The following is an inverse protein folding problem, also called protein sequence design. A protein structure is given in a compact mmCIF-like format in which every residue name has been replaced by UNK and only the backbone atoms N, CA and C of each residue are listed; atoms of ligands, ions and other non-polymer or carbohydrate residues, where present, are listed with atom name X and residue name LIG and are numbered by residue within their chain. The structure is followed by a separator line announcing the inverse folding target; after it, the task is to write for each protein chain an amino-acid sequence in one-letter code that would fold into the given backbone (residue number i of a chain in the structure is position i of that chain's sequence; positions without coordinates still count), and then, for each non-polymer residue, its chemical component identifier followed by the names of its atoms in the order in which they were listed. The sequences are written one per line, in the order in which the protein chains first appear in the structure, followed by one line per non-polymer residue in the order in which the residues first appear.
data_IF_408374440036
#
_entry.id   IF_408374440036
#
_cell.length_a   1.000
_cell.length_b   1.000
_cell.length_c   1.000
_cell.angle_alpha   90.00
_cell.angle_beta   90.00
_cell.angle_gamma   90.00
#
_symmetry.space_group_name_H-M   'P 1'
#
loop_
_entity.id
_entity.type
_entity.pdbx_description
1 polymer ?
#
# COMPACT_ATOMS: atom_id res chain seq x y z
N UNK A 1 33.78 -46.63 -23.74
CA UNK A 1 34.84 -46.11 -22.70
C UNK A 1 34.57 -45.13 -22.12
N UNK A 2 34.59 -44.83 -20.93
CA UNK A 2 34.99 -43.19 -20.07
C UNK A 2 33.08 -43.15 -19.28
N UNK A 3 32.99 -42.91 -17.93
CA UNK A 3 33.75 -43.59 -16.97
C UNK A 3 32.37 -43.27 -16.21
N UNK A 4 31.82 -44.13 -15.15
CA UNK A 4 31.21 -43.64 -14.25
C UNK A 4 31.59 -43.54 -12.72
N UNK A 5 32.45 -42.46 -12.53
CA UNK A 5 32.53 -41.90 -11.21
C UNK A 5 31.38 -42.62 -10.29
N UNK A 6 31.63 -43.37 -9.14
CA UNK A 6 30.81 -43.62 -8.07
C UNK A 6 31.25 -42.06 -7.40
N UNK A 7 30.41 -41.38 -7.54
CA UNK A 7 30.17 -40.49 -6.37
C UNK A 7 30.16 -40.73 -4.47
N UNK A 8 31.68 -40.79 -3.95
CA UNK A 8 31.17 -41.24 -2.59
C UNK A 8 30.38 -39.89 -1.81
N UNK A 9 29.96 -40.09 -1.03
CA UNK A 9 29.56 -39.70 -0.05
C UNK A 9 30.06 -38.55 0.77
N UNK A 10 30.07 -37.37 0.15
CA UNK A 10 31.08 -36.25 1.51
C UNK A 10 30.91 -36.68 2.09
N UNK A 11 31.62 -36.14 3.50
CA UNK A 11 31.46 -36.29 5.26
C UNK A 11 30.57 -35.28 5.87
N UNK A 12 30.36 -33.99 5.18
CA UNK A 12 29.44 -32.84 5.24
C UNK A 12 27.66 -33.54 5.16
N UNK A 13 27.99 -34.54 4.45
CA UNK A 13 26.22 -34.78 4.18
C UNK A 13 25.88 -36.26 4.79
N UNK A 14 27.01 -36.85 5.42
CA UNK A 14 26.43 -38.15 6.23
C UNK A 14 26.27 -37.31 7.19
N UNK A 15 27.22 -36.05 7.85
CA UNK A 15 26.82 -35.38 9.50
C UNK A 15 25.11 -35.12 9.14
N UNK A 16 24.80 -34.24 8.31
CA UNK A 16 23.65 -34.27 8.29
C UNK A 16 22.68 -34.85 8.00
N UNK A 17 22.57 -36.01 7.79
CA UNK A 17 22.17 -37.37 7.67
C UNK A 17 21.81 -37.79 8.98
N UNK A 18 22.89 -37.77 9.75
CA UNK A 18 23.03 -37.92 10.98
C UNK A 18 21.77 -37.32 12.20
N UNK A 19 22.14 -35.91 12.06
CA UNK A 19 21.64 -34.27 12.44
C UNK A 19 19.88 -34.59 12.23
N UNK A 20 19.88 -34.19 10.81
CA UNK A 20 18.30 -34.08 10.25
C UNK A 20 17.89 -34.93 9.47
N UNK A 21 17.59 -36.11 9.62
CA UNK A 21 17.25 -37.10 8.89
C UNK A 21 15.81 -36.97 7.86
N UNK A 22 15.22 -36.47 8.53
CA UNK A 22 14.13 -35.75 7.21
C UNK A 22 14.34 -34.91 6.11
N UNK A 23 15.41 -34.17 6.71
CA UNK A 23 15.67 -33.44 5.31
C UNK A 23 16.48 -33.91 4.52
N UNK A 24 17.50 -34.44 4.81
CA UNK A 24 18.46 -35.39 4.19
C UNK A 24 18.03 -36.52 3.52
N UNK A 25 17.23 -37.18 3.73
CA UNK A 25 16.56 -38.18 2.70
C UNK A 25 16.03 -37.34 1.93
N UNK A 26 15.16 -36.86 1.51
CA UNK A 26 14.42 -35.94 0.62
C UNK A 26 16.31 -35.91 -0.26
N UNK A 27 16.96 -35.26 0.24
CA UNK A 27 18.24 -34.94 -0.91
C UNK A 27 19.14 -35.72 -1.46
N UNK A 28 18.61 -37.08 -1.14
CA UNK A 28 18.84 -38.26 -1.81
C UNK A 28 18.59 -38.80 -3.29
N UNK A 29 16.58 -38.00 -3.12
CA UNK A 29 16.25 -38.02 -4.52
C UNK A 29 16.35 -37.48 -5.62
N UNK A 30 17.46 -36.99 -5.69
CA UNK A 30 17.79 -35.68 -6.48
C UNK A 30 19.00 -36.83 -7.42
N UNK A 31 18.39 -36.85 -8.95
CA UNK A 31 19.02 -37.51 -9.87
C UNK A 31 20.78 -37.69 -9.50
N UNK A 32 21.71 -38.66 -9.74
CA UNK A 32 23.34 -38.76 -9.46
C UNK A 32 23.53 -39.27 -8.25
N UNK A 33 22.91 -39.85 -7.16
CA UNK A 33 23.09 -40.60 -5.97
C UNK A 33 22.90 -41.88 -5.85
N UNK A 34 23.65 -42.92 -5.81
CA UNK A 34 23.92 -44.40 -6.15
C UNK A 34 23.11 -45.11 -5.14
N UNK A 35 22.35 -46.42 -5.40
CA UNK A 35 20.90 -46.62 -5.39
C UNK A 35 21.23 -47.31 -3.65
N UNK A 36 22.54 -47.84 -3.31
CA UNK A 36 23.04 -48.13 -2.07
C UNK A 36 23.13 -47.03 -1.56
N UNK A 37 23.21 -45.96 -1.37
CA UNK A 37 22.79 -44.34 -0.28
C UNK A 37 21.70 -44.28 -0.26
N UNK A 38 20.88 -44.44 -1.23
CA UNK A 38 19.44 -43.80 -0.59
C UNK A 38 18.96 -45.55 0.41
N UNK A 39 19.47 -46.59 -0.14
CA UNK A 39 18.81 -47.76 0.61
C UNK A 39 19.25 -47.28 2.67
N UNK A 40 20.52 -47.12 2.31
CA UNK A 40 21.08 -46.47 3.76
C UNK A 40 20.31 -45.45 4.39
N UNK A 41 20.16 -44.30 3.53
CA UNK A 41 19.15 -43.28 3.80
C UNK A 41 17.75 -43.34 4.25
N UNK A 42 17.05 -43.88 4.20
CA UNK A 42 15.73 -44.43 4.56
C UNK A 42 15.85 -45.68 5.22
N UNK A 43 16.72 -46.31 5.31
CA UNK A 43 16.98 -46.95 6.69
C UNK A 43 17.27 -45.99 7.65
N UNK A 44 18.56 -45.70 7.60
CA UNK A 44 18.40 -44.33 9.14
C UNK A 44 16.83 -43.59 9.34
N UNK A 45 16.10 -43.45 8.40
CA UNK A 45 14.97 -42.60 8.72
C UNK A 45 14.17 -43.09 9.57
N UNK A 46 13.89 -44.65 8.84
CA UNK A 46 13.29 -46.06 9.73
C UNK A 46 13.27 -45.98 11.35
N UNK A 47 14.68 -46.80 11.36
CA UNK A 47 15.39 -46.78 12.65
C UNK A 47 14.98 -45.38 13.77
N UNK A 48 15.40 -44.09 12.90
CA UNK A 48 15.03 -42.87 13.87
C UNK A 48 13.68 -42.83 14.37
N UNK A 49 12.63 -43.66 13.71
CA UNK A 49 10.91 -43.29 13.96
C UNK A 49 10.70 -44.88 15.00
N UNK A 50 11.57 -45.50 14.56
CA UNK A 50 11.56 -46.75 15.54
C UNK A 50 11.88 -46.20 17.40
N UNK A 51 13.47 -45.46 17.13
CA UNK A 51 13.77 -45.05 18.58
C UNK A 51 12.70 -44.02 19.11
N UNK A 52 12.61 -43.17 18.69
CA UNK A 52 11.27 -42.33 19.13
C UNK A 52 9.79 -42.94 19.49
N UNK A 53 9.69 -44.13 18.70
CA UNK A 53 7.99 -44.82 18.89
C UNK A 53 8.56 -45.69 20.59
N UNK A 54 9.93 -46.13 20.54
CA UNK A 54 10.50 -46.36 21.97
C UNK A 54 11.00 -45.57 22.61
N UNK A 55 10.72 -44.11 22.73
CA UNK A 55 11.31 -43.42 24.08
C UNK A 55 9.78 -43.49 25.36
N UNK A 56 10.54 -44.23 26.49
CA UNK A 56 9.57 -44.10 27.08
C UNK A 56 8.70 -42.40 27.05
N UNK A 57 7.12 -42.34 27.07
CA UNK A 57 7.04 -41.17 27.78
C UNK A 57 6.82 -40.55 29.03
N UNK A 58 7.64 -39.83 28.98
CA UNK A 58 7.58 -39.23 30.75
C UNK A 58 6.37 -40.00 31.61
N UNK A 59 6.38 -40.53 32.46
CA UNK A 59 5.61 -40.80 33.44
C UNK A 59 4.26 -39.95 33.61
N UNK A 60 2.87 -40.00 32.84
CA UNK A 60 2.15 -38.79 33.07
C UNK A 60 2.07 -38.37 34.43
N UNK A 61 2.33 -37.38 34.41
CA UNK A 61 1.69 -36.56 35.71
C UNK A 61 0.79 -36.95 36.03
N UNK A 62 -0.06 -37.92 36.95
CA UNK A 62 -1.41 -37.76 37.58
C UNK A 62 -1.23 -36.31 38.74
N UNK A 63 -1.56 -35.12 37.64
CA UNK A 63 -2.54 -33.96 38.09
C UNK A 63 -3.21 -34.57 39.16
N UNK A 64 -3.22 -34.83 40.64
CA UNK A 64 -3.60 -34.27 41.82
C UNK A 64 -3.82 -32.96 41.66
N UNK A 65 -4.93 -32.56 40.70
CA UNK A 65 -5.51 -31.21 40.97
C UNK A 65 -5.53 -30.71 42.42
N UNK A 66 -4.28 -30.19 42.92
CA UNK A 66 -5.05 -28.79 43.44
C UNK A 66 -6.19 -28.19 43.42
N UNK A 67 -7.37 -27.86 43.91
CA UNK A 67 -8.89 -27.28 43.29
C UNK A 67 -8.35 -25.98 43.22
N UNK A 68 -7.99 -25.95 42.22
CA UNK A 68 -7.56 -24.50 41.25
C UNK A 68 -9.35 -24.68 41.11
N UNK A 69 -9.87 -23.97 41.03
CA UNK A 69 -11.40 -23.54 40.51
C UNK A 69 -10.75 -22.97 39.41
N UNK A 70 -11.15 -23.61 38.35
CA UNK A 70 -11.81 -23.55 36.81
C UNK A 70 -12.68 -22.90 36.92
N UNK A 71 -12.75 -21.34 37.48
CA UNK A 71 -13.58 -20.59 36.66
C UNK A 71 -13.99 -20.98 35.22
N UNK A 72 -14.94 -21.98 34.97
CA UNK A 72 -14.82 -22.49 33.88
C UNK A 72 -15.80 -21.34 33.59
N UNK A 73 -15.49 -20.04 32.66
CA UNK A 73 -16.47 -18.86 32.03
C UNK A 73 -17.42 -19.92 31.19
N UNK A 74 -18.77 -19.23 31.70
CA UNK A 74 -20.04 -20.10 30.85
C UNK A 74 -19.92 -19.11 29.59
N UNK A 75 -20.25 -20.11 28.79
CA UNK A 75 -20.30 -19.62 27.20
C UNK A 75 -20.69 -18.34 27.01
N UNK A 76 -21.83 -17.37 27.37
CA UNK A 76 -22.25 -16.42 27.72
C UNK A 76 -20.98 -15.34 27.98
N UNK A 77 -20.00 -16.09 29.24
CA UNK A 77 -18.87 -15.05 29.54
C UNK A 77 -17.56 -14.74 28.42
N UNK A 78 -17.90 -16.34 27.86
CA UNK A 78 -16.67 -16.08 26.72
C UNK A 78 -17.18 -15.51 25.83
N UNK A 79 -18.23 -15.35 25.03
CA UNK A 79 -18.57 -14.16 23.87
C UNK A 79 -18.52 -12.93 24.39
N UNK A 80 -19.12 -12.86 25.89
CA UNK A 80 -18.86 -10.97 26.19
C UNK A 80 -17.77 -10.69 26.24
N UNK A 81 -16.42 -11.24 26.51
CA UNK A 81 -15.41 -11.44 26.61
C UNK A 81 -14.89 -10.83 25.10
N UNK A 82 -15.11 -12.24 24.37
CA UNK A 82 -14.75 -11.66 23.00
C UNK A 82 -15.50 -10.49 21.99
N UNK A 83 -16.60 -10.08 22.57
CA UNK A 83 -17.56 -8.76 22.08
C UNK A 83 -16.68 -7.80 22.42
N UNK A 84 -16.40 -7.51 23.72
CA UNK A 84 -15.21 -6.33 24.31
C UNK A 84 -13.89 -6.35 23.57
N UNK A 85 -13.24 -7.66 23.63
CA UNK A 85 -12.02 -7.61 22.85
C UNK A 85 -11.76 -7.14 21.19
N UNK A 86 -13.29 -7.40 21.00
CA UNK A 86 -13.50 -6.93 19.27
C UNK A 86 -13.51 -5.75 18.93
N UNK A 87 -14.49 -4.99 19.96
CA UNK A 87 -14.72 -3.95 20.09
C UNK A 87 -13.23 -3.38 21.07
N UNK A 88 -12.68 -3.41 21.66
CA UNK A 88 -11.26 -2.84 21.41
C UNK A 88 -10.27 -2.22 20.62
N UNK A 89 -10.63 -4.03 19.91
CA UNK A 89 -9.44 -3.83 18.93
C UNK A 89 -10.16 -2.75 17.45
N UNK A 90 -11.45 -2.83 17.48
CA UNK A 90 -11.91 -2.01 16.83
C UNK A 90 -11.65 -0.01 16.80
N UNK A 91 -11.81 0.36 17.73
CA UNK A 91 -11.16 1.41 18.39
C UNK A 91 -10.16 2.00 18.39
N UNK A 92 -9.17 0.32 18.57
CA UNK A 92 -7.59 1.01 18.56
C UNK A 92 -7.42 1.19 16.82
N UNK A 93 -7.86 0.64 15.98
CA UNK A 93 -8.07 0.48 14.86
C UNK A 93 -8.34 1.45 14.17
N UNK A 94 -9.75 2.44 14.53
CA UNK A 94 -10.31 3.57 14.32
C UNK A 94 -9.43 4.82 14.99
N UNK A 95 -8.70 4.93 16.04
CA UNK A 95 -7.87 5.78 16.62
C UNK A 95 -6.66 5.62 15.81
N UNK A 96 -5.88 4.74 15.51
CA UNK A 96 -4.63 4.38 14.76
C UNK A 96 -4.86 5.17 13.30
N UNK A 97 -6.17 4.65 12.65
CA UNK A 97 -6.29 5.50 11.06
C UNK A 97 -7.31 6.83 11.79
N UNK A 98 -7.46 7.40 12.55
CA UNK A 98 -7.37 9.05 13.00
C UNK A 98 -5.83 9.55 13.00
N UNK A 99 -5.19 8.96 14.00
CA UNK A 99 -3.81 9.44 13.51
C UNK A 99 -3.04 9.59 12.26
N UNK A 100 -3.30 8.47 11.53
CA UNK A 100 -2.75 7.94 10.45
C UNK A 100 -3.36 8.98 9.27
N UNK A 101 -4.37 9.55 9.41
CA UNK A 101 -5.21 10.64 8.65
C UNK A 101 -5.14 11.88 8.99
N UNK A 102 -4.26 12.20 10.40
CA UNK A 102 -4.05 13.77 10.69
C UNK A 102 -2.43 13.48 10.31
N UNK A 103 -1.31 12.57 10.55
CA UNK A 103 0.12 12.25 9.70
C UNK A 103 -0.12 12.92 8.24
N UNK A 104 -1.25 12.29 7.74
CA UNK A 104 -1.36 12.84 6.09
C UNK A 104 -1.84 14.10 5.69
N UNK A 105 -2.03 14.67 6.41
CA UNK A 105 -2.51 16.48 6.11
C UNK A 105 -1.11 16.82 5.73
N UNK A 106 -1.46 17.95 5.34
CA UNK A 106 -0.51 19.16 4.83
C UNK A 106 0.01 20.08 6.45
N UNK A 107 1.20 19.68 6.51
CA UNK A 107 1.52 20.40 7.88
C UNK A 107 2.01 21.61 7.68
N UNK A 108 1.80 22.59 7.42
CA UNK A 108 2.19 23.79 6.52
C UNK A 108 1.00 24.82 6.70
N UNK A 109 1.64 26.21 7.06
CA UNK A 109 0.52 27.44 6.42
C UNK A 109 0.32 28.00 4.61
N UNK A 110 -0.64 26.69 4.57
CA UNK A 110 -0.86 26.57 3.14
C UNK A 110 -2.15 28.41 2.11
N UNK A 111 -1.61 28.80 1.28
CA UNK A 111 -2.42 30.14 0.80
C UNK A 111 -3.92 29.57 1.00
N UNK A 112 -4.79 31.11 1.39
CA UNK A 112 -5.96 31.31 1.66
C UNK A 112 -6.59 31.15 0.39
N UNK A 113 -7.91 30.72 0.00
CA UNK A 113 -8.80 31.29 -1.34
C UNK A 113 -9.30 32.55 -1.17
N UNK A 114 -8.67 33.46 -2.98
CA UNK A 114 -9.42 34.78 -2.51
C UNK A 114 -10.87 34.63 -3.46
N UNK A 115 -11.94 34.16 -2.85
CA UNK A 115 -13.38 34.36 -2.89
C UNK A 115 -13.60 35.57 -3.66
N UNK A 116 -12.89 37.17 -3.58
CA UNK A 116 -13.39 37.79 -4.24
C UNK A 116 -13.07 38.00 -5.47
N UNK A 117 -12.16 36.76 -6.49
CA UNK A 117 -12.05 37.21 -7.64
C UNK A 117 -13.05 36.19 -8.39
N UNK A 118 -13.50 36.40 -9.25
CA UNK A 118 -14.62 35.62 -10.07
C UNK A 118 -13.38 34.99 -11.37
N UNK A 119 -13.74 33.41 -11.65
CA UNK A 119 -13.35 32.89 -12.34
C UNK A 119 -13.51 31.96 -13.27
N UNK A 120 -13.72 32.00 -14.05
CA UNK A 120 -15.23 31.71 -15.38
C UNK A 120 -14.44 30.02 -15.58
N UNK A 121 -15.32 29.17 -15.59
CA UNK A 121 -14.89 27.74 -15.78
C UNK A 121 -14.22 27.45 -17.48
N UNK A 122 -13.50 26.78 -17.51
CA UNK A 122 -12.79 26.39 -18.71
C UNK A 122 -14.14 25.29 -19.76
N UNK A 123 -13.86 24.60 -20.37
CA UNK A 123 -14.43 23.74 -20.88
C UNK A 123 -14.06 22.71 -21.00
N UNK A 124 -14.32 21.17 -20.08
CA UNK A 124 -13.27 20.20 -20.13
C UNK A 124 -12.64 19.78 -21.09
N UNK A 125 -13.50 19.68 -22.46
CA UNK A 125 -12.62 19.03 -23.43
C UNK A 125 -11.85 20.27 -24.18
N UNK A 126 -11.56 21.14 -23.67
CA UNK A 126 -10.88 22.52 -24.21
C UNK A 126 -9.25 22.04 -23.50
N UNK A 127 -8.43 20.88 -24.09
CA UNK A 127 -7.14 21.01 -23.46
C UNK A 127 -6.25 22.30 -23.77
N UNK A 128 -5.95 23.13 -24.74
CA UNK A 128 -5.24 24.34 -24.53
C UNK A 128 -5.92 25.57 -23.22
N UNK A 129 -6.86 25.49 -23.65
CA UNK A 129 -7.27 26.82 -22.17
C UNK A 129 -6.76 26.04 -20.89
N UNK A 130 -7.22 24.79 -20.62
CA UNK A 130 -6.41 23.88 -19.66
C UNK A 130 -5.36 24.47 -19.17
N UNK A 131 -4.33 23.93 -20.28
CA UNK A 131 -2.75 23.91 -20.35
C UNK A 131 -2.50 25.25 -20.13
N UNK A 132 -3.13 26.63 -20.68
CA UNK A 132 -2.44 27.87 -20.84
C UNK A 132 -3.36 27.81 -19.64
N UNK A 133 -4.05 27.69 -18.47
CA UNK A 133 -4.60 28.29 -17.19
C UNK A 133 -4.01 27.81 -15.98
N UNK A 134 -2.78 27.13 -16.23
CA UNK A 134 -1.96 26.53 -15.61
C UNK A 134 -0.64 27.92 -15.04
N UNK A 135 -0.93 29.01 -16.35
CA UNK A 135 0.18 30.14 -16.44
C UNK A 135 1.64 29.90 -16.01
N UNK A 136 2.27 28.78 -16.86
CA UNK A 136 3.29 28.27 -16.66
C UNK A 136 3.85 27.56 -17.75
N UNK A 137 5.30 27.77 -18.37
CA UNK A 137 5.73 26.17 -19.73
C UNK A 137 5.91 25.39 -18.97
N UNK A 138 5.25 24.58 -20.19
CA UNK A 138 5.37 23.05 -20.33
C UNK A 138 7.09 22.57 -20.64
N UNK A 139 7.28 22.06 -19.56
CA UNK A 139 8.83 21.93 -19.74
C UNK A 139 8.77 20.60 -20.09
N UNK A 140 8.13 19.16 -19.85
CA UNK A 140 7.94 17.98 -20.23
C UNK A 140 6.78 17.68 -20.77
N UNK A 141 6.41 16.08 -21.58
CA UNK A 141 5.03 15.50 -21.67
C UNK A 141 5.61 14.22 -21.94
N UNK A 142 4.64 13.64 -21.38
CA UNK A 142 5.03 12.26 -21.46
C UNK A 142 4.03 11.28 -21.74
N UNK A 143 3.51 10.72 -22.89
CA UNK A 143 2.58 9.85 -23.06
C UNK A 143 2.57 8.59 -22.15
N UNK A 144 1.63 8.21 -22.28
CA UNK A 144 1.11 7.42 -21.10
C UNK A 144 -0.14 6.64 -21.19
N UNK A 145 -0.58 5.00 -21.11
CA UNK A 145 -1.82 4.31 -21.33
C UNK A 145 -2.03 4.01 -19.96
N UNK A 146 -3.16 4.47 -19.15
CA UNK A 146 -3.63 3.58 -17.89
C UNK A 146 -4.19 2.31 -18.16
N UNK A 147 -4.34 1.97 -16.99
CA UNK A 147 -4.69 0.20 -16.85
C UNK A 147 -5.50 0.04 -17.92
N UNK A 148 -6.50 0.51 -18.48
CA UNK A 148 -8.02 0.26 -18.97
C UNK A 148 -7.47 0.71 -20.31
N UNK A 149 -6.28 1.08 -20.71
CA UNK A 149 -5.62 1.26 -22.13
C UNK A 149 -6.40 2.45 -22.81
N UNK A 150 -6.72 3.47 -22.38
CA UNK A 150 -6.90 4.33 -22.82
C UNK A 150 -5.85 5.40 -22.68
N UNK A 151 -5.28 6.09 -23.90
CA UNK A 151 -3.90 6.89 -23.76
C UNK A 151 -4.21 7.95 -22.57
N UNK A 152 -3.14 8.92 -22.44
CA UNK A 152 -2.92 10.30 -21.98
C UNK A 152 -1.53 10.83 -21.93
N UNK A 153 -1.72 11.98 -21.80
CA UNK A 153 -0.85 12.67 -21.82
C UNK A 153 -0.42 13.82 -20.20
N UNK A 154 0.61 12.97 -20.08
CA UNK A 154 1.34 13.99 -18.93
C UNK A 154 2.04 15.47 -19.35
N UNK A 155 1.67 16.37 -18.30
CA UNK A 155 2.46 17.31 -19.05
C UNK A 155 2.85 18.22 -17.65
N UNK A 156 3.95 18.50 -17.66
CA UNK A 156 5.02 18.83 -16.54
C UNK A 156 5.47 20.39 -16.43
N UNK A 157 4.92 20.65 -15.51
CA UNK A 157 5.28 22.67 -15.39
C UNK A 157 6.19 22.92 -14.39
N UNK A 158 6.78 21.24 -14.08
CA UNK A 158 8.08 21.85 -12.98
C UNK A 158 9.14 20.98 -13.10
N UNK A 159 10.40 21.67 -13.51
CA UNK A 159 11.66 20.32 -13.52
C UNK A 159 11.85 19.62 -11.80
N UNK A 160 11.15 20.48 -10.88
CA UNK A 160 11.46 19.64 -8.92
C UNK A 160 10.30 18.69 -9.19
N UNK A 161 10.05 17.59 -9.39
CA UNK A 161 9.19 16.29 -9.29
C UNK A 161 8.81 16.40 -7.45
N UNK A 162 9.40 17.28 -6.48
CA UNK A 162 8.96 17.19 -5.46
C UNK A 162 8.35 18.71 -5.35
N UNK A 163 8.45 19.70 -5.54
CA UNK A 163 7.66 20.55 -5.90
C UNK A 163 6.82 21.08 -7.11
N UNK A 164 5.72 21.34 -7.23
CA UNK A 164 5.56 21.25 -8.54
C UNK A 164 4.20 20.53 -9.31
N UNK A 165 3.46 20.97 -10.21
CA UNK A 165 1.97 20.93 -10.95
C UNK A 165 2.09 19.88 -11.85
N UNK A 166 1.64 18.63 -12.06
CA UNK A 166 1.48 17.82 -13.92
C UNK A 166 -0.35 17.52 -13.51
N UNK A 167 -0.61 18.14 -14.89
CA UNK A 167 -1.67 17.30 -15.71
C UNK A 167 -1.83 16.29 -16.55
N UNK A 168 -2.46 15.42 -16.65
CA UNK A 168 -2.77 14.35 -17.36
C UNK A 168 -4.25 14.63 -18.12
N UNK A 169 -4.03 14.47 -19.16
CA UNK A 169 -4.96 14.51 -20.31
C UNK A 169 -5.30 13.67 -21.11
N UNK A 170 -6.52 12.99 -21.22
CA UNK A 170 -7.15 11.89 -21.53
C UNK A 170 -8.79 12.53 -22.36
N UNK A 171 -9.52 11.33 -23.12
CA UNK A 171 -10.46 11.56 -23.64
C UNK A 171 -10.88 11.57 -22.68
N UNK A 172 -11.24 10.55 -21.33
CA UNK A 172 -11.50 10.20 -20.34
C UNK A 172 -11.56 10.94 -19.20
N UNK A 173 -10.78 11.79 -18.80
CA UNK A 173 -10.30 12.60 -17.66
C UNK A 173 -9.16 13.43 -18.00
N UNK A 174 -9.89 14.30 -16.99
CA UNK A 174 -8.34 15.38 -16.25
C UNK A 174 -8.05 14.91 -15.02
N UNK A 175 -6.76 14.42 -14.80
CA UNK A 175 -6.37 14.20 -13.91
C UNK A 175 -5.29 15.49 -13.34
N UNK A 176 -5.65 16.10 -12.03
CA UNK A 176 -4.65 17.22 -11.73
C UNK A 176 -3.75 16.91 -10.42
N UNK A 177 -2.75 16.75 -10.57
CA UNK A 177 -1.44 16.49 -9.53
C UNK A 177 -1.07 17.88 -8.85
N UNK A 178 -0.46 17.92 -7.50
CA UNK A 178 0.57 19.07 -7.10
C UNK A 178 1.12 18.01 -5.97
N UNK A 179 2.78 18.07 -6.17
CA UNK A 179 3.56 17.79 -5.02
C UNK A 179 3.70 18.86 -4.49
N UNK A 180 4.84 18.83 -3.19
CA UNK A 180 4.93 19.74 -2.21
C UNK A 180 5.98 19.10 -1.16
N UNK A 181 6.96 19.74 -1.15
CA UNK A 181 7.71 19.60 0.47
C UNK A 181 7.24 20.83 1.50
N UNK A 182 6.80 20.22 2.78
CA UNK A 182 6.37 20.86 3.74
C UNK A 182 8.18 21.81 4.45
N UNK A 183 8.76 20.89 3.91
CA UNK A 183 10.23 21.54 4.42
C UNK A 183 10.50 22.40 4.23
N UNK A 184 10.06 23.04 2.92
CA UNK A 184 10.18 24.07 1.96
C UNK A 184 8.93 24.75 1.71
N UNK A 185 8.26 25.63 3.16
CA UNK A 185 7.39 26.00 2.90
C UNK A 185 7.23 27.05 1.44
N UNK A 186 8.37 27.86 0.82
CA UNK A 186 7.92 28.40 -0.42
C UNK A 186 7.89 27.83 -1.24
N UNK A 187 8.63 26.85 -1.48
CA UNK A 187 8.34 25.86 -2.89
C UNK A 187 6.74 25.18 -2.59
N UNK A 188 6.17 24.57 -1.79
CA UNK A 188 4.87 24.21 -1.28
C UNK A 188 3.50 25.54 -1.52
N UNK A 189 4.18 26.60 -0.67
CA UNK A 189 3.21 27.67 -1.04
C UNK A 189 3.03 28.21 -2.45
N UNK A 190 4.46 28.08 -3.68
CA UNK A 190 4.34 27.60 -4.92
C UNK A 190 3.14 27.19 -5.70
N UNK A 191 3.48 25.53 -5.25
CA UNK A 191 2.48 24.81 -6.04
C UNK A 191 1.22 24.41 -5.45
N UNK A 192 0.77 24.88 -4.01
CA UNK A 192 -0.53 25.44 -3.54
C UNK A 192 -0.99 26.58 -4.28
N UNK A 193 -0.46 27.56 -4.65
CA UNK A 193 -1.18 28.46 -5.40
C UNK A 193 -1.46 27.99 -7.53
N UNK A 194 -0.34 27.25 -7.45
CA UNK A 194 -0.74 26.30 -8.99
C UNK A 194 -1.99 25.73 -8.77
N UNK A 195 -1.86 24.74 -7.84
CA UNK A 195 -3.30 24.17 -7.38
C UNK A 195 -4.53 24.80 -7.45
N UNK A 196 -4.37 26.20 -6.89
CA UNK A 196 -5.27 27.04 -6.36
C UNK A 196 -5.85 27.21 -8.07
N UNK A 197 -5.13 27.85 -8.72
CA UNK A 197 -5.47 28.35 -9.71
C UNK A 197 -5.91 27.28 -10.69
N UNK A 198 -5.58 26.28 -11.46
CA UNK A 198 -6.06 25.14 -11.94
C UNK A 198 -7.46 24.97 -11.39
N UNK A 199 -7.20 24.37 -10.33
CA UNK A 199 -8.83 23.68 -9.85
C UNK A 199 -9.61 24.96 -10.30
N UNK A 200 -9.31 26.35 -9.63
CA UNK A 200 -10.56 27.42 -9.99
C UNK A 200 -10.81 27.42 -11.25
N UNK A 201 -9.84 27.40 -12.53
CA UNK A 201 -10.04 27.87 -13.74
C UNK A 201 -10.81 26.01 -14.31
N UNK A 202 -10.87 25.03 -13.80
CA UNK A 202 -11.24 23.62 -14.43
C UNK A 202 -12.70 23.69 -13.48
N UNK A 203 -12.89 23.90 -11.98
CA UNK A 203 -14.18 23.82 -11.37
C UNK A 203 -14.90 25.68 -11.57
N UNK A 204 -14.25 26.17 -11.87
CA UNK A 204 -14.83 27.71 -11.53
C UNK A 204 -14.97 28.26 -10.35
N UNK A 205 -14.96 29.44 -10.00
CA UNK A 205 -14.59 30.51 -8.64
C UNK A 205 -15.13 29.76 -7.57
N UNK A 206 -16.33 29.36 -7.59
CA UNK A 206 -16.76 28.71 -6.03
C UNK A 206 -16.73 27.61 -5.95
N UNK A 207 -16.93 26.44 -6.69
CA UNK A 207 -16.87 24.98 -6.63
C UNK A 207 -15.51 25.00 -6.45
N UNK A 208 -14.28 25.32 -7.49
CA UNK A 208 -12.91 24.83 -7.29
C UNK A 208 -12.23 25.31 -6.38
N UNK A 209 -12.91 26.67 -5.39
CA UNK A 209 -12.43 26.94 -4.10
C UNK A 209 -12.68 26.17 -2.63
N UNK A 210 -14.20 25.79 -3.38
CA UNK A 210 -14.30 24.77 -1.84
C UNK A 210 -13.60 23.61 -2.43
N UNK A 211 -14.03 22.81 -3.29
CA UNK A 211 -12.83 21.50 -3.57
C UNK A 211 -11.36 21.93 -3.18
N UNK A 212 -10.73 23.13 -3.77
CA UNK A 212 -9.08 22.96 -3.10
C UNK A 212 -9.05 23.13 -1.41
N UNK A 213 -9.96 24.23 -0.56
CA UNK A 213 -10.55 24.52 1.09
C UNK A 213 -10.48 23.21 1.67
N UNK A 214 -11.63 22.52 0.72
CA UNK A 214 -11.80 21.07 1.01
C UNK A 214 -10.92 19.90 1.76
N UNK A 215 -9.78 19.59 0.53
CA UNK A 215 -8.88 18.94 0.32
C UNK A 215 -7.66 18.95 0.98
N UNK A 216 -7.52 20.33 0.89
CA UNK A 216 -6.44 20.95 2.04
C UNK A 216 -6.51 20.65 3.22
N UNK A 217 -7.64 20.92 3.96
CA UNK A 217 -7.79 20.55 5.40
C UNK A 217 -8.14 19.34 5.22
N UNK A 218 -7.31 18.10 4.61
CA UNK A 218 -7.96 16.82 4.39
C UNK A 218 -9.07 15.99 4.82
N UNK A 219 -9.73 16.80 4.10
CA UNK A 219 -11.13 16.01 3.38
C UNK A 219 -10.67 15.52 2.33
N UNK A 220 -11.30 13.83 2.42
CA UNK A 220 -10.88 12.69 0.97
C UNK A 220 -12.40 12.39 0.45
N UNK A 221 -12.19 12.51 -0.89
CA UNK A 221 -13.91 12.32 -1.74
C UNK A 221 -13.06 11.55 -2.74
N UNK A 222 -13.93 10.10 -2.53
CA UNK A 222 -13.43 9.11 -3.99
C UNK A 222 -14.23 9.13 -4.97
N UNK A 223 -15.85 10.20 -4.66
CA UNK A 223 -16.64 10.61 -5.75
C UNK A 223 -17.16 11.80 -5.24
N UNK A 224 -17.02 13.04 -5.92
CA UNK A 224 -18.28 13.83 -5.55
C UNK A 224 -18.64 14.91 -6.81
N UNK A 225 -20.02 14.47 -6.70
CA UNK A 225 -20.89 15.25 -7.85
C UNK A 225 -20.78 16.95 -7.85
N UNK A 226 -20.79 17.62 -8.43
CA UNK A 226 -21.18 19.07 -8.64
C UNK A 226 -22.61 19.45 -9.36
N UNK A 227 -22.99 20.61 -8.82
CA UNK A 227 -24.23 21.02 -9.06
C UNK A 227 -24.82 20.48 -10.69
N UNK A 228 -23.75 21.01 -11.45
CA UNK A 228 -23.75 21.26 -12.95
C UNK A 228 -23.35 19.47 -13.77
N UNK A 229 -23.27 18.93 -12.83
CA UNK A 229 -23.40 17.19 -13.25
C UNK A 229 -21.34 17.30 -13.28
N UNK A 230 -20.85 17.66 -12.99
CA UNK A 230 -19.19 17.10 -13.49
C UNK A 230 -18.91 16.22 -12.07
N UNK A 231 -18.71 15.34 -12.39
CA UNK A 231 -18.07 14.24 -11.76
C UNK A 231 -16.26 14.34 -11.52
N UNK A 232 -16.46 14.38 -10.14
CA UNK A 232 -14.60 14.34 -9.58
C UNK A 232 -14.44 13.08 -8.65
N UNK A 233 -13.05 12.76 -9.23
CA UNK A 233 -12.99 11.55 -7.89
C UNK A 233 -11.30 11.49 -7.69
N UNK A 234 -11.12 10.90 -6.42
CA UNK A 234 -9.70 10.84 -5.93
C UNK A 234 -9.23 11.64 -5.53
N UNK A 235 -10.71 13.07 -4.97
CA UNK A 235 -9.73 14.15 -4.52
C UNK A 235 -9.50 14.22 -2.98
N UNK A 236 -7.86 14.13 -2.90
CA UNK A 236 -7.47 14.65 -1.70
C UNK A 236 -5.66 15.37 -1.27
N UNK A 237 -6.10 15.67 -0.40
CA UNK A 237 -4.48 16.34 -0.09
C UNK A 237 -4.34 15.21 1.14
N UNK A 238 -2.67 14.61 0.94
CA UNK A 238 -1.42 14.01 1.65
C UNK A 238 -0.74 15.06 2.11
N UNK A 239 0.51 14.27 2.73
CA UNK A 239 1.84 15.18 3.53
C UNK A 239 2.57 15.61 2.05
N UNK A 240 2.45 15.34 0.87
CA UNK A 240 3.75 15.90 -0.12
C UNK A 240 2.93 15.98 -1.05
N UNK A 241 1.61 15.29 -1.46
CA UNK A 241 0.97 15.34 -2.69
C UNK A 241 -0.77 15.83 -2.49
N UNK A 242 -1.13 16.42 -3.76
CA UNK A 242 -2.29 17.00 -3.60
C UNK A 242 -3.00 16.43 -4.97
N UNK A 243 -4.39 16.07 -5.22
CA UNK A 243 -4.74 15.67 -6.48
C UNK A 243 -5.93 15.56 -6.48
N UNK A 244 -6.66 15.27 -7.90
CA UNK A 244 -8.26 14.81 -8.05
C UNK A 244 -7.87 14.63 -9.38
N UNK A 245 -9.31 14.13 -10.06
CA UNK A 245 -9.60 13.51 -11.38
C UNK A 245 -10.78 14.10 -11.96
N UNK A 246 -10.91 15.06 -13.16
CA UNK A 246 -12.60 15.18 -13.44
C UNK A 246 -12.83 14.30 -14.02
N UNK A 247 -13.96 13.46 -14.62
CA UNK A 247 -14.60 12.90 -15.68
C UNK A 247 -15.11 13.41 -16.54
N UNK A 248 -14.44 12.62 -18.00
CA UNK A 248 -15.15 13.35 -18.84
C UNK A 248 -16.18 12.70 -19.94
#
# INVERSE_FOLDING_TARGET
MNNFENKKVSIPLAIGIFLIPLIFAWFTLKKGYSTKARVLSFGWLILGFIAFALMPTPPGQTNSTPKAEVVEKTEAEKMALADAEAAEIRQKFEARKAELAEEDKPHFEWPRVDYTKAVAKIASMDDQSILKAVAKPIIEKEDITNENGEPATIYYFSKNLVNGLDIALSREFIDVTWRFDEKDPVKATDAFNDGQQITRALLGGKEGSNLYEAIAKGQKFDTLHLEDGTEIKNARCGSSVCRYQIVR
#
